data_IF_940762726052
#
_entry.id   IF_940762726052
#
_cell.length_a   1.000
_cell.length_b   1.000
_cell.length_c   1.000
_cell.angle_alpha   90.00
_cell.angle_beta   90.00
_cell.angle_gamma   90.00
#
_symmetry.space_group_name_H-M   'P 1'
#
loop_
_entity.id
_entity.type
_entity.pdbx_description
1 polymer ?
#
# COMPACT_ATOMS: atom_id res chain seq x y z
N UNK A 1 34.27 194.41 -2.75
CA UNK A 1 34.80 195.54 -1.18
C UNK A 1 35.43 196.92 -2.03
N UNK A 2 34.27 197.90 -2.32
CA UNK A 2 35.23 199.24 -3.56
C UNK A 2 34.41 198.91 -5.07
N UNK A 3 34.83 199.80 -5.90
CA UNK A 3 33.74 201.33 -5.64
C UNK A 3 34.32 201.93 -7.57
N UNK A 4 32.77 202.12 -8.05
CA UNK A 4 32.06 203.80 -8.51
C UNK A 4 33.12 203.45 -10.34
N UNK A 5 32.94 204.57 -11.09
CA UNK A 5 32.41 205.64 -11.51
C UNK A 5 32.02 206.04 -12.98
N UNK A 6 31.08 206.55 -13.17
CA UNK A 6 30.74 207.93 -14.46
C UNK A 6 31.30 207.46 -16.21
N UNK A 7 31.32 208.37 -17.02
CA UNK A 7 30.25 209.23 -17.78
C UNK A 7 31.38 209.63 -19.12
N UNK A 8 30.98 210.09 -20.27
CA UNK A 8 29.47 210.39 -21.20
C UNK A 8 28.91 211.83 -22.02
N UNK A 9 28.81 211.61 -23.13
CA UNK A 9 28.18 212.52 -23.84
C UNK A 9 28.78 213.23 -25.12
N UNK A 10 27.08 213.34 -26.08
CA UNK A 10 26.78 214.17 -27.24
C UNK A 10 27.61 214.19 -28.29
N UNK A 11 27.26 213.82 -29.57
CA UNK A 11 27.51 214.88 -31.34
C UNK A 11 28.23 215.36 -31.69
N UNK A 12 28.41 215.36 -33.31
CA UNK A 12 27.43 215.21 -34.74
C UNK A 12 27.94 216.01 -35.76
N UNK A 13 28.08 215.34 -36.87
CA UNK A 13 28.01 216.46 -38.34
C UNK A 13 28.13 215.62 -39.71
N UNK A 14 27.61 216.01 -40.74
CA UNK A 14 27.28 215.38 -42.09
C UNK A 14 28.88 214.92 -43.02
N UNK A 15 28.23 213.98 -44.29
CA UNK A 15 29.48 214.26 -45.58
C UNK A 15 29.59 212.46 -45.89
N UNK A 16 28.92 212.05 -47.14
CA UNK A 16 29.46 211.89 -48.46
C UNK A 16 30.11 210.33 -48.30
N UNK A 17 29.62 209.10 -49.32
CA UNK A 17 29.58 208.18 -50.69
C UNK A 17 30.93 207.20 -50.90
N UNK A 18 30.57 206.09 -51.10
CA UNK A 18 31.19 204.99 -51.98
C UNK A 18 32.53 204.31 -51.01
N UNK A 19 32.90 202.74 -51.61
CA UNK A 19 32.41 202.10 -52.57
C UNK A 19 31.96 200.75 -51.85
N UNK A 20 31.23 199.61 -52.31
CA UNK A 20 30.49 198.50 -52.17
C UNK A 20 30.45 197.55 -53.00
N UNK A 21 30.00 197.29 -54.15
CA UNK A 21 29.27 196.69 -55.13
C UNK A 21 30.20 195.64 -55.42
N UNK A 22 31.55 195.46 -55.92
CA UNK A 22 32.76 194.36 -56.35
C UNK A 22 32.77 192.88 -55.40
N UNK A 23 32.91 193.44 -53.86
CA UNK A 23 32.92 192.32 -53.08
C UNK A 23 31.75 191.26 -53.07
N UNK A 24 30.48 191.52 -53.19
CA UNK A 24 29.10 191.08 -53.30
C UNK A 24 29.24 189.73 -54.06
N UNK A 25 29.86 190.19 -55.08
CA UNK A 25 30.25 189.25 -56.83
C UNK A 25 31.20 187.99 -56.66
N UNK A 26 32.06 188.58 -55.90
CA UNK A 26 33.01 187.15 -55.33
C UNK A 26 32.63 186.99 -54.02
N UNK A 27 31.79 187.16 -53.16
CA UNK A 27 31.33 186.86 -51.65
C UNK A 27 30.48 185.45 -52.34
N UNK A 28 29.68 185.94 -53.50
CA UNK A 28 28.19 185.14 -53.92
C UNK A 28 28.90 183.79 -54.52
N UNK A 29 30.28 183.91 -55.51
CA UNK A 29 30.63 182.94 -55.85
C UNK A 29 31.39 181.87 -54.57
N UNK A 30 32.04 182.66 -54.17
CA UNK A 30 32.65 181.73 -53.16
C UNK A 30 31.16 181.33 -52.26
N UNK A 31 30.48 181.68 -52.01
CA UNK A 31 28.80 181.11 -51.15
C UNK A 31 29.00 179.98 -51.76
N UNK A 32 28.49 180.45 -53.69
CA UNK A 32 28.18 179.03 -54.11
C UNK A 32 28.91 177.82 -54.24
N UNK A 33 30.33 178.15 -54.20
CA UNK A 33 31.36 177.17 -53.92
C UNK A 33 31.04 176.44 -52.95
N UNK A 34 31.23 177.17 -51.88
CA UNK A 34 31.29 176.72 -50.30
C UNK A 34 29.59 175.35 -50.13
N UNK A 35 28.77 175.95 -50.52
CA UNK A 35 27.34 175.38 -50.40
C UNK A 35 27.64 174.04 -51.21
N UNK A 36 27.76 173.92 -52.89
CA UNK A 36 28.48 172.85 -53.20
C UNK A 36 29.39 171.98 -53.07
N UNK A 37 29.89 172.44 -52.35
CA UNK A 37 31.03 171.92 -52.02
C UNK A 37 30.85 171.10 -50.53
N UNK A 38 30.26 172.00 -49.82
CA UNK A 38 29.34 171.44 -48.77
C UNK A 38 28.30 170.02 -48.87
N UNK A 39 28.01 170.56 -50.48
CA UNK A 39 26.49 169.61 -50.56
C UNK A 39 27.49 167.93 -51.00
N UNK A 40 28.41 168.24 -52.10
CA UNK A 40 29.08 167.19 -52.09
C UNK A 40 29.34 166.96 -50.95
N UNK A 41 30.28 167.27 -50.44
CA UNK A 41 30.98 166.46 -49.00
C UNK A 41 29.36 165.81 -48.44
N UNK A 42 28.47 166.45 -47.95
CA UNK A 42 27.02 165.80 -47.10
C UNK A 42 26.56 164.54 -47.80
N UNK A 43 26.26 164.54 -49.15
CA UNK A 43 26.26 163.74 -50.15
C UNK A 43 27.22 162.00 -50.14
N UNK A 44 28.70 163.00 -50.20
CA UNK A 44 30.30 161.91 -50.11
C UNK A 44 29.16 161.07 -48.53
N UNK A 45 29.06 161.68 -47.43
CA UNK A 45 28.91 161.23 -46.14
C UNK A 45 27.34 160.25 -46.19
N UNK A 46 26.57 160.99 -46.89
CA UNK A 46 25.07 160.21 -47.03
C UNK A 46 25.08 158.76 -47.73
N UNK A 47 26.29 159.17 -48.87
CA UNK A 47 26.55 157.96 -49.73
C UNK A 47 26.90 156.60 -49.07
N UNK A 48 28.08 157.16 -47.99
CA UNK A 48 29.05 156.30 -47.63
C UNK A 48 27.90 155.93 -46.28
N UNK A 49 27.32 156.09 -45.53
CA UNK A 49 26.20 155.89 -44.66
C UNK A 49 25.11 155.47 -45.36
N UNK A 50 24.77 155.25 -46.33
CA UNK A 50 23.56 154.78 -46.97
C UNK A 50 24.60 152.96 -47.32
N UNK A 51 25.94 153.23 -48.14
CA UNK A 51 26.42 151.84 -47.95
C UNK A 51 26.87 151.10 -47.35
N UNK A 52 27.58 151.87 -45.89
CA UNK A 52 27.30 150.70 -44.81
C UNK A 52 26.24 150.90 -44.10
N UNK A 53 25.16 151.13 -44.72
CA UNK A 53 23.90 150.68 -43.61
C UNK A 53 23.36 149.21 -44.73
N UNK A 54 23.58 149.75 -45.76
CA UNK A 54 23.51 148.40 -47.06
C UNK A 54 24.10 147.55 -46.76
N UNK A 55 25.47 147.25 -46.43
CA UNK A 55 26.23 146.54 -46.00
C UNK A 55 26.00 145.54 -44.56
N UNK A 56 25.49 146.39 -43.46
CA UNK A 56 24.71 145.90 -42.73
C UNK A 56 23.73 145.46 -42.64
N UNK A 57 22.60 145.48 -43.54
CA UNK A 57 21.52 144.94 -43.67
C UNK A 57 22.07 143.82 -44.49
N UNK A 58 22.96 143.57 -45.89
CA UNK A 58 23.14 142.29 -45.74
C UNK A 58 24.45 141.75 -45.21
N UNK A 59 24.83 141.96 -44.34
CA UNK A 59 25.22 141.22 -42.62
C UNK A 59 24.05 140.55 -42.03
N UNK A 60 23.14 141.28 -42.11
CA UNK A 60 22.31 140.99 -41.12
C UNK A 60 21.34 139.84 -41.56
N UNK A 61 21.13 140.31 -43.41
CA UNK A 61 20.41 138.93 -43.93
C UNK A 61 20.69 138.18 -44.08
N UNK A 62 22.27 137.74 -44.16
CA UNK A 62 23.16 136.84 -43.86
C UNK A 62 23.03 136.11 -42.57
N UNK A 63 22.96 136.49 -41.94
CA UNK A 63 22.86 135.77 -40.25
C UNK A 63 21.31 135.42 -40.45
N UNK A 64 20.65 136.24 -40.81
CA UNK A 64 18.73 135.51 -40.21
C UNK A 64 18.83 135.11 -41.72
N UNK A 65 19.87 134.27 -42.52
CA UNK A 65 19.38 133.37 -43.17
C UNK A 65 19.95 131.81 -42.91
N UNK A 66 21.35 132.59 -42.11
CA UNK A 66 22.03 131.48 -41.25
C UNK A 66 21.55 131.09 -40.54
N UNK A 67 20.23 131.90 -39.40
CA UNK A 67 19.62 131.02 -38.59
C UNK A 67 18.74 130.43 -38.42
N UNK A 68 17.64 130.99 -40.29
CA UNK A 68 16.52 130.41 -40.47
C UNK A 68 17.02 128.70 -41.24
N UNK A 69 18.32 128.84 -41.38
CA UNK A 69 18.48 127.39 -42.25
C UNK A 69 19.17 126.35 -40.82
N UNK A 70 19.88 126.70 -39.54
CA UNK A 70 20.18 126.41 -38.16
C UNK A 70 18.95 126.20 -38.18
N UNK A 71 17.66 126.44 -37.32
CA UNK A 71 16.89 126.33 -37.60
C UNK A 71 16.12 125.53 -38.10
N UNK A 72 16.04 125.41 -38.92
CA UNK A 72 15.55 124.17 -40.17
C UNK A 72 16.12 123.51 -39.92
N UNK A 73 17.31 122.77 -39.42
CA UNK A 73 18.10 121.77 -39.43
C UNK A 73 17.89 121.08 -37.86
N UNK A 74 17.60 121.96 -37.12
CA UNK A 74 17.28 121.17 -35.37
C UNK A 74 15.46 121.17 -35.72
N UNK A 75 14.61 121.78 -36.65
CA UNK A 75 13.13 121.46 -36.65
C UNK A 75 13.92 119.99 -37.20
N UNK A 76 14.10 119.84 -38.90
CA UNK A 76 14.24 118.22 -38.67
C UNK A 76 14.88 117.26 -38.08
N UNK A 77 16.10 117.80 -37.44
CA UNK A 77 16.30 116.72 -36.08
C UNK A 77 15.68 116.80 -34.98
N UNK A 78 14.78 117.62 -34.94
CA UNK A 78 13.50 117.12 -33.90
C UNK A 78 12.43 116.53 -34.07
N UNK A 79 11.84 116.64 -35.64
CA UNK A 79 11.30 115.44 -36.01
C UNK A 79 11.50 114.37 -36.50
N UNK A 80 13.16 114.15 -36.70
CA UNK A 80 13.85 112.76 -36.64
C UNK A 80 13.82 111.88 -35.29
N UNK A 81 13.74 112.90 -34.13
CA UNK A 81 14.02 112.21 -32.64
C UNK A 81 12.79 111.61 -32.31
N UNK A 82 11.68 112.79 -32.72
CA UNK A 82 10.27 112.17 -32.58
C UNK A 82 9.86 110.93 -33.02
N UNK A 83 10.07 110.91 -34.88
CA UNK A 83 9.99 109.67 -34.98
C UNK A 83 10.62 108.54 -34.21
N UNK A 84 12.12 108.51 -34.06
CA UNK A 84 12.83 107.21 -33.31
C UNK A 84 12.01 107.07 -31.97
N UNK A 85 11.76 108.49 -31.40
CA UNK A 85 11.25 108.32 -30.35
C UNK A 85 9.42 107.13 -30.17
N UNK A 86 8.95 107.40 -31.43
CA UNK A 86 7.65 106.95 -31.61
C UNK A 86 7.99 105.35 -31.75
N UNK A 87 8.99 105.13 -32.84
CA UNK A 87 9.64 103.83 -33.38
C UNK A 87 10.18 102.78 -31.87
N UNK A 88 10.91 103.23 -31.14
CA UNK A 88 11.27 102.88 -29.68
C UNK A 88 10.16 102.67 -29.39
N UNK A 89 9.10 103.49 -28.87
CA UNK A 89 8.28 103.17 -27.81
C UNK A 89 6.86 102.10 -28.56
N UNK A 90 6.48 102.10 -29.78
CA UNK A 90 6.09 100.99 -30.50
C UNK A 90 7.07 99.59 -30.51
N UNK A 91 8.32 99.78 -30.42
CA UNK A 91 9.15 98.72 -30.10
C UNK A 91 9.27 98.06 -28.54
N UNK A 92 9.30 98.97 -28.05
CA UNK A 92 9.06 98.59 -26.19
C UNK A 92 8.02 98.19 -25.82
N UNK A 93 6.61 98.63 -26.42
CA UNK A 93 5.15 98.42 -26.22
C UNK A 93 5.09 96.76 -27.38
N UNK A 94 5.58 96.35 -28.31
CA UNK A 94 5.63 95.12 -28.80
C UNK A 94 6.38 94.00 -27.82
N UNK A 95 7.50 94.74 -26.87
CA UNK A 95 8.23 93.23 -26.34
C UNK A 95 7.52 93.63 -24.98
N UNK A 96 7.16 94.60 -24.44
CA UNK A 96 6.12 94.26 -23.60
C UNK A 96 5.24 93.20 -23.12
N UNK A 97 4.52 93.73 -24.27
CA UNK A 97 3.49 92.33 -24.97
C UNK A 97 3.94 90.84 -25.05
N UNK A 98 5.07 90.70 -25.56
CA UNK A 98 5.49 89.43 -25.64
C UNK A 98 5.95 89.06 -24.31
N UNK A 99 6.81 89.75 -23.42
CA UNK A 99 6.62 89.22 -22.47
C UNK A 99 5.58 88.73 -21.38
N UNK A 100 4.51 89.56 -21.50
CA UNK A 100 3.33 89.03 -21.00
C UNK A 100 2.18 87.97 -21.59
N UNK A 101 2.43 87.36 -23.08
CA UNK A 101 2.33 86.11 -23.57
C UNK A 101 3.33 85.31 -23.29
N UNK A 102 4.87 85.44 -22.60
CA UNK A 102 5.50 84.64 -22.44
C UNK A 102 5.27 84.34 -20.48
N UNK A 103 4.88 84.89 -19.89
CA UNK A 103 4.68 84.94 -18.56
C UNK A 103 3.07 83.85 -18.35
N UNK A 104 2.36 84.36 -19.52
CA UNK A 104 0.96 83.70 -19.45
C UNK A 104 1.23 82.27 -20.02
N UNK A 105 2.33 81.87 -20.70
CA UNK A 105 2.95 80.20 -21.08
C UNK A 105 3.34 79.69 -20.18
N UNK A 106 4.42 80.39 -19.48
CA UNK A 106 5.06 79.90 -18.15
C UNK A 106 3.86 79.43 -17.44
N UNK A 107 3.51 80.18 -16.85
CA UNK A 107 2.07 79.69 -15.68
C UNK A 107 1.05 78.63 -16.41
N UNK A 108 1.16 78.70 -17.66
CA UNK A 108 -0.10 77.34 -17.52
C UNK A 108 1.30 76.26 -17.96
N UNK A 109 2.62 76.35 -18.22
CA UNK A 109 3.39 74.95 -18.30
C UNK A 109 3.91 74.71 -17.09
N UNK A 110 4.08 75.61 -15.69
CA UNK A 110 4.03 75.08 -14.34
C UNK A 110 2.72 74.91 -14.20
N UNK A 111 1.62 74.80 -14.32
CA UNK A 111 0.28 74.28 -13.56
C UNK A 111 0.05 72.76 -14.15
N UNK A 112 0.81 72.77 -15.74
CA UNK A 112 0.55 71.55 -16.48
C UNK A 112 1.66 70.18 -15.97
N UNK A 113 2.96 71.00 -15.31
CA UNK A 113 4.07 70.31 -14.88
C UNK A 113 3.42 69.94 -13.40
N UNK A 114 2.94 70.65 -12.34
CA UNK A 114 2.33 70.44 -11.10
C UNK A 114 1.00 68.89 -11.19
N UNK A 115 0.41 69.51 -12.82
CA UNK A 115 -0.64 68.16 -12.86
C UNK A 115 -0.50 66.92 -12.94
N UNK A 116 0.80 66.97 -13.90
CA UNK A 116 1.77 65.74 -14.25
C UNK A 116 2.82 65.04 -12.83
N UNK A 117 3.10 65.80 -11.90
CA UNK A 117 3.46 65.30 -11.16
C UNK A 117 2.39 64.90 -9.85
N UNK A 118 1.59 65.27 -9.90
CA UNK A 118 0.54 65.02 -9.42
C UNK A 118 -0.08 63.30 -10.07
N UNK A 119 -0.67 63.05 -11.20
CA UNK A 119 -0.57 62.15 -11.93
C UNK A 119 0.24 60.96 -11.63
N UNK A 120 1.62 61.22 -11.89
CA UNK A 120 2.68 60.44 -12.01
C UNK A 120 2.91 59.49 -9.90
N UNK A 121 2.60 60.60 -9.17
CA UNK A 121 2.59 60.53 -8.02
C UNK A 121 1.19 59.66 -7.50
N UNK A 122 -0.18 59.54 -7.97
CA UNK A 122 -1.30 58.84 -8.08
C UNK A 122 -0.62 57.37 -8.69
N UNK A 123 0.09 57.70 -9.95
CA UNK A 123 0.19 56.26 -10.71
C UNK A 123 1.37 55.14 -9.73
N UNK A 124 2.44 55.76 -9.42
CA UNK A 124 3.35 55.22 -8.62
C UNK A 124 2.63 54.57 -6.77
N UNK A 125 1.67 54.97 -6.35
CA UNK A 125 0.84 54.86 -5.71
C UNK A 125 -0.07 53.69 -5.90
N UNK A 126 -0.86 53.86 -7.17
CA UNK A 126 -1.32 52.53 -7.62
C UNK A 126 -0.78 51.34 -7.72
N UNK A 127 0.49 51.60 -8.54
CA UNK A 127 1.96 50.75 -8.87
C UNK A 127 2.41 49.74 -7.79
N UNK A 128 2.43 50.32 -6.20
CA UNK A 128 2.61 49.80 -5.17
C UNK A 128 1.73 49.64 -4.16
N UNK A 129 0.40 49.73 -4.48
CA UNK A 129 -0.46 48.59 -4.16
C UNK A 129 -0.91 47.56 -5.00
N UNK A 130 -0.72 47.55 -6.10
CA UNK A 130 -0.58 46.37 -7.20
C UNK A 130 0.77 45.38 -6.56
N UNK A 131 1.91 46.20 -6.21
CA UNK A 131 3.33 45.09 -6.16
C UNK A 131 2.70 44.50 -4.79
N UNK A 132 1.75 44.90 -3.72
CA UNK A 132 1.02 44.62 -2.50
C UNK A 132 0.47 43.39 -2.61
N UNK A 133 -0.59 43.60 -3.37
CA UNK A 133 -1.64 42.59 -3.93
C UNK A 133 -0.74 41.55 -4.59
N UNK A 134 0.11 41.83 -5.74
CA UNK A 134 0.38 40.63 -5.81
C UNK A 134 1.56 39.99 -4.90
N UNK A 135 2.21 40.37 -4.26
CA UNK A 135 2.96 39.69 -3.32
C UNK A 135 1.72 39.11 -2.11
N UNK A 136 0.80 39.53 -1.96
CA UNK A 136 -0.47 38.79 -1.76
C UNK A 136 -0.62 37.75 -1.79
N UNK A 137 -1.22 37.54 -3.48
CA UNK A 137 -1.55 36.52 -4.49
C UNK A 137 -0.48 35.44 -4.57
N UNK A 138 0.93 36.35 -4.16
CA UNK A 138 2.14 35.07 -4.35
C UNK A 138 2.41 33.91 -3.27
N UNK A 139 1.81 34.71 -1.81
CA UNK A 139 1.99 33.98 -0.16
C UNK A 139 1.10 33.12 -0.38
N UNK A 140 -0.51 33.33 -0.58
CA UNK A 140 -1.21 32.28 -0.59
C UNK A 140 -1.30 31.51 -2.02
N UNK A 141 -0.49 31.68 -3.22
CA UNK A 141 -0.48 30.29 -4.23
C UNK A 141 0.76 29.63 -3.37
N UNK A 142 1.85 30.02 -2.66
CA UNK A 142 3.08 29.41 -2.45
C UNK A 142 2.44 28.70 -0.87
N UNK A 143 1.20 29.18 0.04
CA UNK A 143 1.04 28.16 1.28
C UNK A 143 0.39 27.66 0.59
N UNK A 144 -0.82 27.76 -0.82
CA UNK A 144 -2.03 26.37 -1.03
C UNK A 144 -1.51 25.22 -1.66
N UNK A 145 0.25 25.51 -2.28
CA UNK A 145 1.10 24.91 -2.76
C UNK A 145 1.27 24.13 -1.56
N UNK A 146 2.24 24.40 -0.37
CA UNK A 146 2.31 23.72 0.57
C UNK A 146 1.66 23.26 1.27
N UNK A 147 -0.03 23.04 0.56
CA UNK A 147 -0.64 22.35 1.56
C UNK A 147 -1.01 21.39 0.76
N UNK A 148 -1.35 21.53 -0.73
CA UNK A 148 -1.12 20.17 -1.29
C UNK A 148 -0.26 19.44 -1.11
N UNK A 149 1.22 19.57 -0.73
CA UNK A 149 2.32 19.02 -0.80
C UNK A 149 2.39 17.98 0.45
N UNK A 150 1.61 18.83 1.07
CA UNK A 150 1.26 17.85 2.72
C UNK A 150 0.04 16.92 2.91
N UNK A 151 -1.05 17.48 1.49
CA UNK A 151 -2.46 16.37 1.12
C UNK A 151 -1.50 15.49 0.75
N UNK A 152 -0.62 15.47 -0.27
CA UNK A 152 -0.27 14.56 -1.45
C UNK A 152 0.33 13.64 -0.65
N UNK A 153 1.11 13.98 0.38
CA UNK A 153 2.15 13.00 1.17
C UNK A 153 0.71 12.23 2.45
N UNK A 154 -0.09 13.18 2.70
CA UNK A 154 -0.53 12.55 3.78
C UNK A 154 -1.67 11.28 3.17
N UNK A 155 -2.33 11.52 1.67
CA UNK A 155 -2.50 10.79 0.72
C UNK A 155 -1.94 8.87 0.52
N UNK A 156 -0.36 9.26 0.41
CA UNK A 156 0.59 8.57 0.12
C UNK A 156 0.86 7.79 1.37
N UNK A 157 1.08 8.32 2.94
CA UNK A 157 1.08 7.57 3.97
C UNK A 157 -0.55 6.31 4.21
N UNK A 158 -1.78 7.09 4.11
CA UNK A 158 -2.96 6.67 3.72
C UNK A 158 -3.26 5.28 2.87
N UNK A 159 -2.77 5.50 1.71
CA UNK A 159 -2.62 4.33 1.05
C UNK A 159 -1.48 3.11 1.20
N UNK A 160 -0.52 3.67 1.99
CA UNK A 160 0.28 2.59 2.90
C UNK A 160 -0.09 1.93 4.00
N UNK A 161 -1.15 2.89 4.75
CA UNK A 161 -1.92 2.50 6.07
C UNK A 161 -2.71 1.18 5.64
N UNK A 162 -3.43 1.79 3.85
CA UNK A 162 -4.47 0.40 3.71
C UNK A 162 -3.80 -0.28 2.57
N UNK A 163 -2.56 -0.66 2.41
CA UNK A 163 -2.06 -2.00 1.81
C UNK A 163 -1.85 -2.76 2.93
N UNK A 164 -0.86 -2.57 4.19
CA UNK A 164 -0.79 -2.79 5.48
C UNK A 164 -2.21 -3.69 5.87
N UNK A 165 -3.38 -2.68 6.30
CA UNK A 165 -4.28 -3.45 7.04
C UNK A 165 -5.22 -4.44 6.03
N UNK A 166 -4.67 -4.44 4.47
CA UNK A 166 -5.31 -5.34 3.19
C UNK A 166 -4.20 -6.69 3.52
N UNK A 167 -2.84 -6.68 3.96
CA UNK A 167 -2.46 -8.01 4.20
C UNK A 167 -2.51 -8.39 5.43
N UNK A 168 -2.58 -7.24 6.22
CA UNK A 168 -2.96 -8.18 7.90
C UNK A 168 -4.36 -8.64 7.86
N UNK A 169 -5.53 -8.34 7.50
CA UNK A 169 -6.57 -9.19 6.83
C UNK A 169 -6.51 -10.14 6.46
N UNK A 170 -6.03 -9.84 5.05
CA UNK A 170 -5.73 -11.51 4.75
C UNK A 170 -4.97 -12.20 5.55
N UNK A 171 -3.64 -12.05 5.78
CA UNK A 171 -2.97 -12.78 7.43
C UNK A 171 -3.63 -13.46 8.22
N UNK A 172 -5.04 -12.81 8.82
CA UNK A 172 -5.57 -13.20 9.80
C UNK A 172 -6.52 -13.91 9.29
N UNK A 173 -7.61 -14.36 7.90
CA UNK A 173 -7.78 -14.55 7.28
C UNK A 173 -7.64 -15.92 6.88
N UNK A 174 -5.98 -16.16 6.39
CA UNK A 174 -5.53 -17.51 6.06
C UNK A 174 -5.53 -17.84 7.77
N UNK A 175 -5.11 -17.37 8.75
CA UNK A 175 -4.99 -17.81 9.99
C UNK A 175 -6.66 -18.51 10.52
N UNK A 176 -7.39 -17.68 10.05
CA UNK A 176 -8.60 -17.98 10.55
C UNK A 176 -9.16 -19.73 9.97
N UNK A 177 -8.84 -19.38 8.74
CA UNK A 177 -8.71 -20.51 7.64
C UNK A 177 -8.24 -21.56 8.54
N UNK A 178 -6.81 -21.64 7.97
CA UNK A 178 -5.57 -22.97 9.21
C UNK A 178 -6.71 -23.44 10.41
N UNK A 179 -7.14 -22.16 11.47
CA UNK A 179 -7.47 -22.80 12.70
C UNK A 179 -8.68 -23.51 12.53
N UNK A 180 -9.80 -23.53 11.55
CA UNK A 180 -10.62 -24.51 11.07
C UNK A 180 -10.62 -25.62 11.10
N UNK A 181 -9.52 -25.34 9.78
CA UNK A 181 -9.32 -26.86 9.61
C UNK A 181 -8.68 -27.68 11.05
N UNK A 182 -7.76 -26.91 11.10
CA UNK A 182 -7.12 -27.75 12.66
C UNK A 182 -8.26 -28.37 13.82
N UNK A 183 -9.33 -27.42 13.72
CA UNK A 183 -10.41 -27.52 14.17
C UNK A 183 -11.18 -28.74 13.77
N UNK A 184 -11.40 -29.27 12.73
CA UNK A 184 -12.15 -29.95 11.97
C UNK A 184 -11.23 -31.70 11.95
N UNK A 185 -10.18 -31.08 12.02
CA UNK A 185 -8.71 -32.57 11.98
C UNK A 185 -8.62 -32.91 13.24
N UNK A 186 -9.21 -31.99 14.60
CA UNK A 186 -9.15 -32.82 15.58
C UNK A 186 -10.30 -33.49 16.34
N UNK A 187 -11.48 -32.85 15.25
CA UNK A 187 -12.59 -33.67 15.54
C UNK A 187 -12.74 -34.70 14.72
N UNK A 188 -12.74 -34.54 14.10
CA UNK A 188 -12.42 -36.27 13.09
C UNK A 188 -11.74 -36.96 13.56
N UNK A 189 -10.28 -36.68 14.24
CA UNK A 189 -9.25 -37.83 15.25
C UNK A 189 -10.35 -37.49 15.90
N UNK A 190 -11.06 -36.79 17.47
CA UNK A 190 -11.92 -37.53 17.88
C UNK A 190 -13.13 -38.26 17.85
N UNK A 191 -13.55 -38.00 16.84
CA UNK A 191 -14.55 -39.01 16.13
C UNK A 191 -13.92 -40.52 15.64
N UNK A 192 -12.84 -40.60 15.31
CA UNK A 192 -12.11 -41.63 14.84
C UNK A 192 -11.10 -42.66 16.27
N UNK A 193 -11.40 -41.51 17.50
CA UNK A 193 -10.56 -42.29 17.97
C UNK A 193 -11.76 -43.29 19.33
N UNK A 194 -13.13 -42.27 19.24
CA UNK A 194 -14.37 -42.60 19.90
C UNK A 194 -14.97 -43.96 19.00
N UNK A 195 -15.07 -43.75 17.90
CA UNK A 195 -15.27 -45.11 16.77
C UNK A 195 -14.54 -46.49 16.81
N UNK A 196 -13.28 -46.32 17.20
CA UNK A 196 -12.06 -46.80 17.90
C UNK A 196 -12.54 -47.68 18.52
N UNK A 197 -12.30 -46.89 20.16
CA UNK A 197 -12.99 -47.45 21.54
C UNK A 197 -14.05 -48.34 21.62
N UNK A 198 -15.16 -47.58 20.82
CA UNK A 198 -16.20 -48.56 20.69
C UNK A 198 -16.11 -49.90 19.87
N UNK A 199 -15.75 -50.09 19.01
CA UNK A 199 -14.94 -51.26 17.99
C UNK A 199 -14.44 -52.01 19.05
N UNK A 200 -13.15 -51.59 19.43
CA UNK A 200 -12.32 -52.27 20.66
C UNK A 200 -13.22 -52.56 22.10
N UNK A 201 -14.32 -52.15 22.28
CA UNK A 201 -15.21 -52.53 23.14
C UNK A 201 -15.78 -53.83 23.06
N UNK A 202 -16.92 -53.40 21.82
CA UNK A 202 -17.29 -54.66 21.09
C UNK A 202 -16.51 -55.73 20.53
N UNK A 203 -15.21 -55.54 20.07
CA UNK A 203 -14.27 -56.44 20.06
C UNK A 203 -13.94 -57.31 21.24
N UNK A 204 -14.03 -56.53 22.47
CA UNK A 204 -13.58 -57.10 24.07
C UNK A 204 -14.69 -57.88 24.28
N UNK A 205 -15.95 -57.62 23.80
CA UNK A 205 -17.24 -57.91 24.61
C UNK A 205 -17.33 -59.13 23.84
N UNK A 206 -17.02 -59.37 22.49
CA UNK A 206 -17.42 -60.13 21.43
C UNK A 206 -16.55 -61.56 22.09
N UNK A 207 -15.38 -61.39 22.04
CA UNK A 207 -14.16 -62.26 22.40
C UNK A 207 -14.08 -62.19 23.47
N UNK A 208 -14.88 -61.75 24.91
CA UNK A 208 -15.56 -62.53 26.21
C UNK A 208 -16.70 -63.71 26.41
N UNK A 209 -17.62 -63.03 24.99
CA UNK A 209 -18.92 -64.02 24.66
C UNK A 209 -18.38 -65.10 23.96
N UNK A 210 -17.85 -65.32 22.84
CA UNK A 210 -16.90 -66.40 22.65
C UNK A 210 -15.86 -67.58 23.26
N UNK A 211 -15.36 -66.82 24.25
CA UNK A 211 -14.49 -67.38 25.41
C UNK A 211 -15.15 -67.83 26.37
N UNK A 212 -16.54 -67.52 26.52
CA UNK A 212 -17.44 -67.94 27.48
C UNK A 212 -18.05 -69.27 26.92
N UNK A 213 -18.38 -69.11 25.49
CA UNK A 213 -19.33 -70.33 24.92
C UNK A 213 -18.25 -71.41 24.70
N UNK A 214 -17.57 -70.96 24.52
CA UNK A 214 -15.83 -71.83 24.47
C UNK A 214 -15.74 -72.67 25.79
N UNK A 215 -15.47 -71.66 26.84
CA UNK A 215 -15.39 -72.59 28.17
C UNK A 215 -16.88 -73.94 28.38
N UNK A 216 -18.06 -73.00 28.11
CA UNK A 216 -19.30 -73.68 28.03
C UNK A 216 -18.81 -75.18 27.43
N UNK A 217 -18.84 -75.28 26.57
CA UNK A 217 -18.66 -76.43 25.13
C UNK A 217 -17.56 -76.94 25.54
N UNK A 218 -16.26 -76.86 26.15
CA UNK A 218 -15.49 -77.65 26.81
C UNK A 218 -15.72 -78.29 28.12
N UNK A 219 -16.73 -77.43 28.82
CA UNK A 219 -17.42 -78.05 30.20
C UNK A 219 -18.39 -78.91 30.12
N UNK A 220 -19.51 -79.19 28.86
CA UNK A 220 -20.00 -80.30 28.31
C UNK A 220 -19.20 -81.15 27.74
N UNK A 221 -17.98 -80.83 26.88
CA UNK A 221 -17.26 -82.02 26.56
C UNK A 221 -16.55 -82.45 27.02
N UNK A 222 -16.47 -82.12 28.73
CA UNK A 222 -15.67 -82.84 29.59
C UNK A 222 -16.52 -83.56 30.61
N UNK A 223 -17.40 -83.01 30.81
CA UNK A 223 -18.99 -83.91 31.61
C UNK A 223 -19.29 -85.16 30.56
N UNK A 224 -19.87 -84.74 28.94
CA UNK A 224 -19.93 -86.12 28.55
C UNK A 224 -18.87 -86.96 28.64
N UNK A 225 -17.35 -86.40 28.44
CA UNK A 225 -16.30 -87.49 28.51
C UNK A 225 -16.62 -88.34 29.94
N UNK A 226 -16.20 -88.08 30.84
CA UNK A 226 -17.17 -88.36 32.55
C UNK A 226 -17.97 -89.36 32.16
N UNK A 227 -18.80 -89.10 31.61
CA UNK A 227 -20.52 -89.95 31.44
C UNK A 227 -19.75 -90.92 30.47
N UNK A 228 -19.20 -91.19 29.57
CA UNK A 228 -18.82 -92.04 28.66
C UNK A 228 -17.70 -92.97 28.83
N UNK A 229 -16.59 -92.46 29.66
CA UNK A 229 -15.63 -93.15 31.18
C UNK A 229 -16.52 -94.09 31.85
N UNK A 230 -17.49 -93.43 32.54
CA UNK A 230 -17.78 -94.28 33.75
C UNK A 230 -19.28 -95.49 33.27
N UNK A 231 -19.54 -94.80 31.73
CA UNK A 231 -20.58 -96.24 31.09
C UNK A 231 -19.14 -97.12 30.67
N UNK A 232 -18.04 -96.82 30.16
CA UNK A 232 -17.08 -98.13 29.58
C UNK A 232 -16.48 -98.59 30.77
N UNK A 233 -16.48 -98.11 31.82
CA UNK A 233 -16.06 -98.96 33.46
C UNK A 233 -17.33 -99.53 33.93
N UNK A 234 -18.74 -99.69 33.67
CA UNK A 234 -19.57 -100.38 34.15
C UNK A 234 -19.46 -101.36 33.41
N UNK A 235 -19.57 -101.01 31.41
CA UNK A 235 -19.62 -102.51 30.62
C UNK A 235 -18.11 -103.15 31.08
N UNK A 236 -17.25 -102.59 31.49
CA UNK A 236 -16.11 -103.84 32.01
C UNK A 236 -16.57 -104.34 33.05
N UNK A 237 -16.72 -104.27 34.21
CA UNK A 237 -17.06 -104.53 35.34
C UNK A 237 -18.47 -105.97 34.97
N UNK A 238 -19.24 -105.24 34.08
CA UNK A 238 -20.39 -106.36 33.51
C UNK A 238 -19.86 -107.44 32.53
N UNK A 239 -18.75 -107.01 32.01
CA UNK A 239 -17.84 -108.04 31.64
C UNK A 239 -17.25 -109.11 32.18
N UNK A 240 -16.42 -108.66 33.38
CA UNK A 240 -15.83 -109.65 34.06
C UNK A 240 -17.04 -110.14 35.41
N UNK A 241 -17.83 -109.57 35.17
CA UNK A 241 -18.74 -110.37 36.44
C UNK A 241 -19.38 -111.62 35.31
N UNK A 242 -20.39 -111.34 34.20
CA UNK A 242 -20.23 -112.55 33.28
C UNK A 242 -19.25 -113.63 32.85
N UNK A 243 -17.97 -113.34 32.43
CA UNK A 243 -17.07 -113.78 32.25
C UNK A 243 -16.57 -114.64 33.79
N UNK A 244 -17.22 -114.61 35.00
CA UNK A 244 -16.94 -114.88 36.02
C UNK A 244 -17.82 -115.75 36.43
N UNK A 245 -19.37 -115.58 35.98
CA UNK A 245 -20.58 -116.29 35.89
C UNK A 245 -20.41 -118.11 34.79
N UNK A 246 -19.61 -117.09 33.92
CA UNK A 246 -19.76 -118.68 33.01
C UNK A 246 -18.00 -119.13 33.27
N UNK A 247 -17.24 -118.69 33.89
CA UNK A 247 -16.16 -120.12 34.94
C UNK A 247 -17.10 -120.43 35.87
N UNK A 248 -17.69 -120.24 36.39
CA UNK A 248 -18.26 -120.46 37.63
C UNK A 248 -19.27 -121.89 37.35
N UNK A 249 -19.85 -121.74 36.48
CA UNK A 249 -20.89 -122.45 35.32
C UNK A 249 -20.56 -123.48 34.76
N UNK A 250 -19.08 -123.00 34.15
CA UNK A 250 -18.36 -124.26 33.58
C UNK A 250 -17.43 -125.26 34.90
N UNK A 251 -17.39 -124.61 36.09
CA UNK A 251 -16.78 -125.06 36.88
C UNK A 251 -18.12 -126.69 37.73
N UNK A 252 -19.20 -125.70 37.77
CA UNK A 252 -20.29 -126.37 37.63
C UNK A 252 -21.16 -127.69 37.13
N UNK A 253 -20.57 -127.68 35.87
CA UNK A 253 -20.82 -128.16 34.83
C UNK A 253 -19.67 -129.69 34.95
N UNK A 254 -18.43 -129.51 35.04
CA UNK A 254 -17.29 -130.43 35.45
C UNK A 254 -17.45 -130.96 36.73
N UNK A 255 -18.45 -130.19 37.79
CA UNK A 255 -18.39 -131.43 38.84
C UNK A 255 -19.83 -132.21 38.90
N UNK A 256 -20.37 -131.64 38.27
CA UNK A 256 -22.00 -132.24 37.22
C UNK A 256 -21.63 -133.60 36.71
N UNK A 257 -20.79 -133.32 35.77
CA UNK A 257 -19.66 -134.45 34.94
C UNK A 257 -19.24 -135.53 35.72
N UNK A 258 -18.51 -134.94 36.25
CA UNK A 258 -18.09 -135.94 37.55
C UNK A 258 -18.94 -136.74 38.24
N UNK A 259 -20.13 -136.48 39.12
CA UNK A 259 -20.86 -136.82 39.76
C UNK A 259 -21.69 -138.23 38.99
N UNK A 260 -21.84 -137.62 37.42
CA UNK A 260 -22.47 -139.05 36.75
C UNK A 260 -20.89 -139.59 36.42
N UNK A 261 -19.85 -140.00 36.06
CA UNK A 261 -18.94 -140.64 36.63
C UNK A 261 -19.21 -141.29 37.60
N UNK A 262 -19.01 -140.62 38.45
CA UNK A 262 -19.36 -141.43 40.22
C UNK A 262 -20.40 -142.73 40.21
N UNK A 263 -21.76 -142.05 39.93
CA UNK A 263 -22.60 -143.11 39.49
C UNK A 263 -22.76 -143.89 38.31
N UNK A 264 -22.31 -143.47 37.63
CA UNK A 264 -21.96 -145.02 36.95
C UNK A 264 -20.73 -146.00 37.13
N UNK A 265 -20.01 -145.00 37.99
CA UNK A 265 -18.78 -145.92 38.77
C UNK A 265 -19.55 -147.05 39.54
N UNK A 266 -20.64 -146.39 40.12
CA UNK A 266 -21.50 -146.61 41.80
C UNK A 266 -22.35 -148.11 40.93
N UNK A 267 -23.29 -147.61 39.69
CA UNK A 267 -24.02 -148.65 39.03
C UNK A 267 -23.18 -149.94 38.24
N UNK A 268 -21.91 -149.70 38.18
CA UNK A 268 -20.72 -150.58 37.48
C UNK A 268 -20.36 -152.06 38.87
N UNK A 269 -20.61 -151.19 39.94
CA UNK A 269 -20.47 -151.55 41.20
C UNK A 269 -21.24 -152.43 41.70
N UNK A 270 -22.48 -152.20 41.21
CA UNK A 270 -24.15 -152.75 41.47
C UNK A 270 -23.93 -154.13 40.57
N UNK A 271 -23.36 -154.41 39.67
CA UNK A 271 -23.81 -155.78 38.80
C UNK A 271 -23.30 -157.39 39.29
N UNK A 272 -23.35 -157.18 40.81
CA UNK A 272 -23.24 -158.41 41.54
C UNK A 272 -24.17 -159.14 42.29
N UNK A 273 -25.78 -158.85 41.88
CA UNK A 273 -26.88 -160.07 41.99
C UNK A 273 -28.21 -159.50 41.60
N UNK A 274 -29.08 -160.58 41.39
CA UNK A 274 -30.41 -160.83 40.51
C UNK A 274 -32.02 -159.54 41.03
N UNK A 275 -31.96 -158.44 40.15
CA UNK A 275 -33.06 -157.63 40.48
C UNK A 275 -33.56 -157.04 38.94
N UNK A 276 -33.27 -157.77 38.06
CA UNK A 276 -33.52 -157.28 36.46
C UNK A 276 -34.62 -156.61 36.27
N UNK A 277 -34.96 -155.42 35.42
CA UNK A 277 -36.36 -154.51 35.41
C UNK A 277 -36.24 -153.13 35.91
N UNK A 278 -36.57 -153.07 36.88
CA UNK A 278 -37.13 -151.71 37.25
C UNK A 278 -35.97 -150.58 37.42
N UNK A 279 -34.73 -151.13 38.22
CA UNK A 279 -33.43 -150.07 38.48
C UNK A 279 -32.95 -149.72 37.13
N UNK A 280 -33.11 -150.51 35.67
CA UNK A 280 -32.48 -150.56 34.77
C UNK A 280 -33.21 -149.38 33.64
N UNK A 281 -34.61 -149.12 34.39
CA UNK A 281 -35.40 -147.93 33.72
C UNK A 281 -35.68 -146.75 34.40
N UNK A 282 -35.26 -146.87 35.76
CA UNK A 282 -34.97 -145.71 36.80
C UNK A 282 -33.49 -145.14 36.20
N UNK A 283 -32.48 -146.24 36.03
CA UNK A 283 -31.13 -145.64 35.98
C UNK A 283 -31.20 -144.86 34.22
N UNK A 284 -32.39 -145.43 33.31
CA UNK A 284 -32.31 -145.08 31.71
C UNK A 284 -33.08 -143.40 32.04
N UNK A 285 -34.12 -143.31 32.76
CA UNK A 285 -34.61 -142.11 33.44
C UNK A 285 -33.94 -141.14 33.95
N UNK A 286 -32.67 -141.44 35.24
CA UNK A 286 -32.03 -140.48 35.61
C UNK A 286 -30.73 -140.00 34.48
N UNK A 287 -30.36 -140.98 33.58
CA UNK A 287 -29.46 -140.68 33.01
C UNK A 287 -30.33 -139.58 31.22
N UNK A 288 -31.47 -139.81 31.34
CA UNK A 288 -32.28 -138.86 30.07
C UNK A 288 -32.43 -137.93 31.08
N UNK A 289 -32.46 -137.69 32.49
CA UNK A 289 -32.44 -136.19 32.81
C UNK A 289 -31.57 -135.62 33.06
N UNK A 290 -30.49 -135.84 33.35
CA UNK A 290 -29.09 -136.10 33.24
C UNK A 290 -28.72 -134.96 32.20
N UNK A 291 -28.53 -135.87 30.64
CA UNK A 291 -28.49 -135.92 29.67
C UNK A 291 -29.40 -134.50 29.18
N UNK A 292 -30.94 -134.39 29.62
CA UNK A 292 -31.80 -133.40 29.20
C UNK A 292 -30.59 -131.74 30.25
N UNK A 293 -30.54 -131.96 31.14
CA UNK A 293 -29.90 -131.12 32.12
C UNK A 293 -28.54 -130.74 31.61
N UNK A 294 -27.84 -130.97 31.38
CA UNK A 294 -26.67 -131.37 30.66
C UNK A 294 -26.55 -130.63 29.28
N UNK A 295 -27.56 -130.74 28.19
CA UNK A 295 -28.14 -130.27 27.23
C UNK A 295 -28.55 -128.89 27.47
N UNK A 296 -29.25 -128.28 28.18
CA UNK A 296 -30.10 -127.16 28.83
C UNK A 296 -28.66 -126.23 29.11
N UNK A 297 -27.77 -126.82 29.91
CA UNK A 297 -26.90 -126.07 30.73
C UNK A 297 -25.86 -125.75 29.45
N UNK A 298 -25.46 -126.63 28.51
CA UNK A 298 -24.75 -126.65 27.14
C UNK A 298 -25.16 -125.27 26.89
N UNK A 299 -26.67 -125.13 26.16
CA UNK A 299 -27.49 -124.27 25.56
C UNK A 299 -27.06 -123.02 26.25
N UNK A 300 -27.05 -123.11 27.90
CA UNK A 300 -26.96 -121.91 28.42
C UNK A 300 -25.84 -121.15 28.15
N UNK A 301 -24.29 -121.94 28.57
CA UNK A 301 -22.91 -121.57 27.87
C UNK A 301 -23.15 -120.89 26.58
N UNK A 302 -23.30 -121.71 25.70
CA UNK A 302 -23.93 -121.24 24.33
C UNK A 302 -24.20 -119.68 24.10
N UNK A 303 -25.48 -119.42 24.88
CA UNK A 303 -26.33 -118.24 24.81
C UNK A 303 -25.20 -117.28 25.74
N UNK A 304 -24.33 -117.16 26.62
CA UNK A 304 -23.83 -116.65 27.25
C UNK A 304 -22.28 -116.32 27.06
N UNK A 305 -22.01 -117.13 25.86
CA UNK A 305 -20.71 -117.45 24.96
C UNK A 305 -21.45 -116.37 23.90
N UNK A 306 -21.80 -116.59 23.20
CA UNK A 306 -22.74 -115.55 22.00
C UNK A 306 -23.08 -114.11 22.90
N UNK A 307 -23.51 -114.08 24.26
CA UNK A 307 -23.41 -113.07 24.44
C UNK A 307 -22.34 -112.07 25.07
N UNK A 308 -21.43 -112.89 25.28
CA UNK A 308 -19.86 -112.11 25.62
C UNK A 308 -19.19 -111.86 24.45
N UNK A 309 -19.95 -112.41 23.18
CA UNK A 309 -18.90 -112.53 22.12
C UNK A 309 -19.78 -111.11 21.56
N UNK A 310 -20.89 -111.13 21.34
CA UNK A 310 -21.76 -109.63 20.97
C UNK A 310 -20.85 -108.42 22.37
N UNK A 311 -20.90 -108.50 23.40
CA UNK A 311 -20.73 -108.03 24.15
C UNK A 311 -19.08 -106.93 24.12
N UNK A 312 -18.11 -108.35 24.00
CA UNK A 312 -16.99 -107.69 23.07
C UNK A 312 -16.42 -107.61 21.71
N UNK A 313 -17.05 -107.58 20.86
CA UNK A 313 -17.48 -107.16 19.62
C UNK A 313 -17.95 -105.37 19.86
N UNK A 314 -18.85 -105.41 20.60
CA UNK A 314 -19.47 -103.64 21.26
C UNK A 314 -18.41 -103.34 21.76
N UNK A 315 -17.81 -103.52 22.66
CA UNK A 315 -16.44 -103.13 23.33
C UNK A 315 -15.29 -102.62 21.99
N UNK A 316 -15.02 -103.73 21.21
CA UNK A 316 -13.83 -103.54 19.99
C UNK A 316 -14.51 -102.43 19.20
N UNK A 317 -16.06 -102.28 18.92
CA UNK A 317 -16.33 -101.25 17.97
C UNK A 317 -16.33 -99.92 18.73
N UNK A 318 -16.42 -100.03 20.01
CA UNK A 318 -16.33 -98.57 21.29
C UNK A 318 -14.97 -98.03 21.02
N UNK A 319 -14.12 -99.34 20.92
CA UNK A 319 -12.38 -99.07 21.13
C UNK A 319 -12.28 -97.74 20.01
N UNK A 320 -12.65 -98.85 18.82
CA UNK A 320 -12.14 -98.09 17.50
C UNK A 320 -12.81 -96.43 17.51
N UNK A 321 -14.19 -96.50 17.77
CA UNK A 321 -14.76 -95.30 17.98
C UNK A 321 -13.78 -94.49 18.72
N UNK A 322 -13.07 -94.85 19.72
CA UNK A 322 -12.58 -93.91 20.91
C UNK A 322 -10.80 -93.49 19.92
N UNK A 323 -10.32 -94.91 19.37
CA UNK A 323 -9.04 -94.27 18.70
C UNK A 323 -9.33 -93.42 17.72
N UNK A 324 -10.29 -93.16 16.83
CA UNK A 324 -10.82 -92.98 15.69
C UNK A 324 -11.19 -91.32 16.41
N UNK A 325 -11.69 -90.82 17.71
CA UNK A 325 -11.71 -89.54 18.35
C UNK A 325 -10.49 -89.18 18.56
N UNK A 326 -9.50 -89.69 19.19
CA UNK A 326 -8.00 -89.22 19.68
C UNK A 326 -7.11 -88.56 18.44
N UNK A 327 -7.63 -89.67 17.43
CA UNK A 327 -6.97 -88.96 15.77
C UNK A 327 -7.56 -88.07 15.63
N UNK A 328 -8.94 -87.52 15.48
CA UNK A 328 -9.58 -86.31 15.44
C UNK A 328 -9.05 -85.16 16.27
N UNK A 329 -8.52 -85.50 17.36
CA UNK A 329 -8.00 -84.24 18.64
C UNK A 329 -6.87 -83.99 17.83
N UNK A 330 -5.63 -84.88 17.70
CA UNK A 330 -4.70 -84.90 16.67
C UNK A 330 -4.76 -83.73 15.61
N UNK A 331 -5.37 -84.28 14.52
CA UNK A 331 -5.46 -83.38 13.55
C UNK A 331 -6.44 -82.18 13.97
N UNK A 332 -6.68 -82.03 14.72
CA UNK A 332 -7.32 -80.42 15.05
C UNK A 332 -5.85 -79.94 15.52
N UNK A 333 -5.58 -80.33 16.44
CA UNK A 333 -4.28 -79.64 16.89
C UNK A 333 -3.12 -79.16 15.61
N UNK A 334 -3.08 -79.89 14.82
CA UNK A 334 -2.19 -79.67 13.80
C UNK A 334 -2.91 -78.47 13.18
N UNK A 335 -3.99 -78.39 12.72
CA UNK A 335 -4.77 -77.18 11.96
C UNK A 335 -4.52 -76.04 12.67
N UNK A 336 -5.00 -76.23 14.16
CA UNK A 336 -4.21 -74.61 15.18
C UNK A 336 -3.23 -74.64 14.84
N UNK A 337 -2.26 -74.94 15.06
CA UNK A 337 -0.56 -74.96 14.39
C UNK A 337 -0.37 -74.14 13.22
N UNK A 338 -1.05 -74.81 11.84
CA UNK A 338 -1.60 -74.20 11.00
C UNK A 338 -1.44 -72.71 10.71
N UNK A 339 -2.72 -72.48 11.20
CA UNK A 339 -3.05 -71.10 11.43
C UNK A 339 -2.49 -70.42 12.35
N UNK A 340 -1.75 -70.60 13.33
CA UNK A 340 -0.48 -69.64 13.81
C UNK A 340 0.24 -69.67 13.00
N UNK A 341 0.78 -70.43 12.42
CA UNK A 341 1.93 -69.86 10.82
C UNK A 341 1.35 -69.46 10.04
N UNK A 342 0.21 -69.30 9.42
CA UNK A 342 -0.67 -68.15 8.50
C UNK A 342 -0.73 -66.91 9.66
N UNK A 343 -0.90 -66.75 10.37
CA UNK A 343 -1.29 -65.56 11.56
C UNK A 343 0.30 -64.33 11.61
N UNK A 344 0.99 -65.63 11.51
CA UNK A 344 2.54 -64.97 11.71
C UNK A 344 3.53 -64.69 10.26
N UNK A 345 2.45 -65.48 9.21
CA UNK A 345 3.01 -64.99 7.56
C UNK A 345 2.29 -63.69 7.15
N UNK A 346 1.22 -63.60 7.72
CA UNK A 346 0.21 -62.06 7.74
C UNK A 346 0.73 -60.99 8.36
N UNK A 347 1.45 -61.20 9.32
CA UNK A 347 2.02 -59.96 10.51
C UNK A 347 3.44 -59.99 9.52
N UNK A 348 3.81 -60.74 9.22
CA UNK A 348 5.49 -60.23 8.03
C UNK A 348 4.92 -59.69 6.76
N UNK A 349 3.99 -59.93 6.67
CA UNK A 349 3.55 -58.93 5.19
C UNK A 349 3.11 -57.98 5.14
N UNK A 350 2.48 -57.25 6.33
CA UNK A 350 2.00 -56.20 6.97
C UNK A 350 3.17 -55.37 7.40
N UNK A 351 3.82 -55.74 8.41
CA UNK A 351 5.26 -54.90 9.02
C UNK A 351 6.37 -54.72 7.13
N UNK A 352 6.19 -55.76 5.98
CA UNK A 352 7.28 -55.01 5.17
C UNK A 352 6.13 -53.95 4.45
N UNK A 353 5.29 -54.26 4.10
CA UNK A 353 4.27 -52.93 3.70
C UNK A 353 4.23 -51.49 4.11
N UNK A 354 4.23 -51.86 6.09
CA UNK A 354 4.88 -50.60 6.65
C UNK A 354 5.72 -49.67 6.24
N UNK A 355 6.92 -50.77 6.14
CA UNK A 355 8.32 -50.56 5.85
C UNK A 355 8.23 -49.59 4.34
N UNK A 356 7.45 -50.12 3.66
CA UNK A 356 7.26 -49.80 2.18
C UNK A 356 6.67 -48.48 2.05
N UNK A 357 5.87 -47.94 2.69
CA UNK A 357 4.66 -46.73 2.26
C UNK A 357 5.74 -45.84 3.25
N UNK A 358 6.92 -45.79 4.97
CA UNK A 358 7.68 -45.56 4.95
C UNK A 358 8.73 -44.36 4.26
N UNK A 359 9.26 -45.91 3.36
CA UNK A 359 10.68 -45.87 3.04
C UNK A 359 10.06 -44.64 0.90
N UNK A 360 8.94 -44.71 0.87
CA UNK A 360 8.23 -43.84 0.02
C UNK A 360 7.86 -42.43 0.22
N UNK A 361 7.48 -42.07 1.53
CA UNK A 361 7.12 -41.00 2.03
C UNK A 361 8.98 -39.84 2.39
N UNK A 362 9.85 -40.84 2.80
CA UNK A 362 11.23 -40.94 2.92
C UNK A 362 11.85 -40.14 1.27
N UNK A 363 11.51 -40.56 1.03
CA UNK A 363 11.85 -40.39 -0.93
C UNK A 363 11.17 -39.06 -1.61
N UNK A 364 10.00 -39.45 -1.45
CA UNK A 364 8.82 -37.74 -1.62
C UNK A 364 9.53 -36.60 -0.90
N UNK A 365 10.13 -36.58 0.60
CA UNK A 365 10.22 -35.61 1.13
C UNK A 365 11.65 -35.13 0.85
N UNK A 366 12.57 -35.98 0.44
CA UNK A 366 13.92 -35.59 -0.29
C UNK A 366 13.98 -35.24 -1.71
N UNK A 367 12.37 -35.16 -2.31
CA UNK A 367 12.30 -34.97 -3.39
C UNK A 367 12.35 -33.41 -3.51
N UNK A 368 10.71 -33.08 -2.33
CA UNK A 368 10.27 -31.95 -2.05
C UNK A 368 11.31 -30.93 -1.59
N UNK A 369 12.71 -31.23 -0.57
CA UNK A 369 13.70 -31.05 -0.08
C UNK A 369 14.52 -30.62 -1.05
N UNK A 370 15.04 -30.91 -2.38
CA UNK A 370 15.11 -30.47 -3.39
C UNK A 370 14.50 -29.12 -4.57
N UNK A 371 13.36 -29.76 -4.82
CA UNK A 371 12.51 -29.02 -5.58
C UNK A 371 12.39 -27.47 -4.73
N UNK A 372 12.19 -27.12 -3.50
CA UNK A 372 12.56 -25.85 -2.87
C UNK A 372 13.79 -25.27 -3.07
N UNK A 373 14.64 -26.09 -2.88
CA UNK A 373 16.17 -25.44 -3.11
C UNK A 373 16.48 -25.33 -4.65
N UNK A 374 15.93 -25.72 -5.36
CA UNK A 374 16.28 -25.31 -7.28
C UNK A 374 14.98 -24.27 -6.98
N UNK A 375 13.77 -23.69 -6.84
CA UNK A 375 12.97 -22.88 -6.82
C UNK A 375 13.64 -21.42 -5.77
N UNK A 376 14.49 -21.58 -4.52
CA UNK A 376 15.62 -20.84 -3.99
C UNK A 376 16.37 -20.15 -5.03
N UNK A 377 17.20 -20.92 -5.83
CA UNK A 377 18.21 -20.77 -6.96
C UNK A 377 17.59 -19.80 -8.13
N UNK A 378 16.48 -20.39 -8.89
CA UNK A 378 15.75 -19.82 -9.46
C UNK A 378 14.92 -18.44 -9.16
N UNK A 379 14.72 -17.98 -7.91
CA UNK A 379 14.48 -17.22 -7.71
C UNK A 379 15.57 -16.04 -7.43
N UNK A 380 16.96 -16.36 -6.58
CA UNK A 380 18.05 -15.99 -6.61
C UNK A 380 18.65 -15.09 -7.96
N UNK A 381 18.69 -16.09 -9.11
CA UNK A 381 18.59 -15.80 -10.52
C UNK A 381 18.06 -14.54 -10.91
N UNK A 382 16.17 -14.98 -11.04
CA UNK A 382 15.79 -14.18 -11.34
C UNK A 382 15.41 -12.61 -10.71
N UNK A 383 15.94 -12.68 -9.46
CA UNK A 383 16.29 -11.14 -8.33
C UNK A 383 17.83 -10.56 -9.11
N UNK A 384 19.20 -11.64 -9.50
CA UNK A 384 20.14 -10.98 -9.80
C UNK A 384 20.10 -10.74 -11.37
N UNK A 385 19.03 -10.93 -11.99
CA UNK A 385 19.01 -10.43 -13.52
C UNK A 385 17.85 -8.77 -13.71
N UNK A 386 16.39 -9.46 -13.21
CA UNK A 386 16.15 -7.91 -12.36
C UNK A 386 16.98 -6.60 -11.70
N UNK A 387 17.40 -7.03 -11.04
CA UNK A 387 18.77 -6.38 -10.28
C UNK A 387 19.08 -5.82 -11.62
N UNK A 388 20.14 -6.55 -12.03
CA UNK A 388 20.87 -6.00 -13.66
C UNK A 388 20.24 -4.75 -14.81
N UNK A 389 18.82 -5.46 -14.41
CA UNK A 389 18.02 -4.77 -16.02
C UNK A 389 17.55 -3.19 -15.61
N UNK A 390 17.42 -3.37 -13.64
CA UNK A 390 16.91 -1.82 -13.03
C UNK A 390 17.91 -1.29 -12.84
N UNK A 391 19.37 -1.64 -12.90
CA UNK A 391 20.64 -0.82 -12.21
C UNK A 391 21.07 0.51 -13.32
N UNK A 392 20.58 1.73 -12.99
CA UNK A 392 20.93 2.84 -13.59
C UNK A 392 19.61 3.22 -13.84
N UNK A 393 18.41 3.53 -13.38
CA UNK A 393 17.36 3.97 -13.20
C UNK A 393 16.82 5.16 -12.15
N UNK A 394 17.30 6.53 -12.16
CA UNK A 394 17.07 7.47 -11.09
C UNK A 394 15.44 6.92 -11.02
N UNK A 395 15.69 7.14 -9.17
CA UNK A 395 13.98 6.46 -8.45
C UNK A 395 14.08 5.54 -7.77
N UNK A 396 14.81 4.31 -7.85
CA UNK A 396 14.53 3.13 -7.20
C UNK A 396 15.67 2.68 -6.28
N UNK A 397 15.51 2.41 -5.86
CA UNK A 397 16.03 1.74 -3.91
C UNK A 397 16.49 0.31 -3.58
N UNK A 398 17.46 -0.67 -3.90
CA UNK A 398 17.05 -1.47 -3.77
C UNK A 398 17.70 -2.29 -2.74
N UNK A 399 17.24 -2.81 -1.86
CA UNK A 399 17.48 -3.01 -0.33
C UNK A 399 17.07 -4.41 -0.30
N UNK A 400 18.13 -5.68 -0.37
CA UNK A 400 18.07 -7.35 -0.12
C UNK A 400 17.51 -7.60 -1.55
N UNK A 401 16.74 -8.50 -1.29
CA UNK A 401 15.60 -9.57 -2.17
C UNK A 401 14.11 -8.46 -2.68
N UNK A 402 14.45 -6.98 -2.41
CA UNK A 402 13.69 -6.34 -2.58
C UNK A 402 14.12 -4.70 -2.89
N UNK A 403 12.96 -4.31 -4.33
CA UNK A 403 13.14 -3.06 -5.03
C UNK A 403 12.01 -2.21 -4.21
N UNK A 404 12.39 -0.95 -3.98
CA UNK A 404 11.63 0.11 -3.48
C UNK A 404 12.25 1.20 -4.59
#
# INVERSE_FOLDING_TARGET
MALSRRRGGARSGDGMIWPGFVDAVTTLLMVLMFVLTIFTVMQSVLRQTITAQDGELDALTAQVAGLADALGLERAKVEGLQAELGDLRSSLSAAEARGDEQEALIASLNIQITDKEQELSAAQARISSFESQVASLLAERDAARGEATTLAASVEDLKTAQTQLISEQEALQLALSKAREEVDAQTEAARLAAARADAVEALTAKLRADSAANAAELSEAEAQRLVDAAALDELREKLKASETELTAMTLALEEQRKRAEDTLTLIAAAQGKEGQGDLLDTAKALLAEQEAQSAEAERRVALLNEQIAALRNQLTTLQVLLDAAMERDVQAKVQIENLGGQLNSALAQVAAEQKRRAELEEAERIRLEAENQDLAKFRSEFFGELRAVLAGREGVRIVGDRFV
#
